data_IF_271453082599
#
_entry.id   IF_271453082599
#
_cell.length_a   1.000
_cell.length_b   1.000
_cell.length_c   1.000
_cell.angle_alpha   90.00
_cell.angle_beta   90.00
_cell.angle_gamma   90.00
#
_symmetry.space_group_name_H-M   'P 1'
#
loop_
_entity.id
_entity.type
_entity.pdbx_description
1 polymer ?
#
# COMPACT_ATOMS: atom_id res chain seq x y z
N UNK A 1 -14.24 -32.16 1.09
CA UNK A 1 -13.59 -31.77 2.57
C UNK A 1 -12.61 -30.87 2.00
N UNK A 2 -13.06 -29.55 2.12
CA UNK A 2 -13.57 -29.13 3.33
C UNK A 2 -13.56 -27.60 3.15
N UNK A 3 -14.93 -27.51 4.26
CA UNK A 3 -15.47 -26.14 4.32
C UNK A 3 -14.67 -25.38 5.29
N UNK A 4 -14.16 -24.65 4.45
CA UNK A 4 -13.07 -23.53 5.56
C UNK A 4 -14.23 -22.69 6.01
N UNK A 5 -14.32 -23.13 7.09
CA UNK A 5 -15.37 -21.75 8.22
C UNK A 5 -14.99 -20.55 8.62
N UNK A 6 -15.40 -19.92 7.00
CA UNK A 6 -14.83 -18.21 7.50
C UNK A 6 -15.66 -17.43 8.90
N UNK A 7 -14.93 -17.79 9.91
CA UNK A 7 -15.88 -17.63 10.92
C UNK A 7 -16.20 -16.18 10.91
N UNK A 8 -17.31 -15.66 11.05
CA UNK A 8 -17.70 -14.11 11.00
C UNK A 8 -17.31 -13.31 12.65
N UNK A 9 -16.29 -12.36 12.30
CA UNK A 9 -15.61 -11.34 12.88
C UNK A 9 -16.32 -10.46 13.07
N UNK A 10 -17.44 -10.00 14.50
CA UNK A 10 -18.09 -9.21 14.97
C UNK A 10 -17.19 -7.45 15.30
N UNK A 11 -17.26 -6.63 15.14
CA UNK A 11 -16.77 -5.47 15.16
C UNK A 11 -17.90 -4.33 15.02
N UNK A 12 -17.57 -3.71 15.47
CA UNK A 12 -18.28 -2.12 15.85
C UNK A 12 -17.59 -0.90 14.97
N UNK A 13 -18.52 -0.23 14.39
CA UNK A 13 -17.28 0.91 12.94
C UNK A 13 -18.65 1.94 13.65
N UNK A 14 -18.61 2.91 13.78
CA UNK A 14 -19.12 4.28 14.32
C UNK A 14 -20.30 4.21 14.94
N UNK A 15 -20.37 3.54 16.04
CA UNK A 15 -21.30 2.83 17.12
C UNK A 15 -22.45 1.64 16.70
N UNK A 16 -22.34 1.35 15.37
CA UNK A 16 -23.19 0.05 14.38
C UNK A 16 -22.19 -1.25 14.36
N UNK A 17 -22.77 -2.52 15.08
CA UNK A 17 -21.95 -3.34 15.29
C UNK A 17 -22.41 -4.08 13.32
N UNK A 18 -21.53 -4.77 13.22
CA UNK A 18 -21.36 -5.67 11.98
C UNK A 18 -20.72 -6.82 12.20
N UNK A 19 -20.93 -7.77 11.58
CA UNK A 19 -20.31 -9.49 11.46
C UNK A 19 -19.58 -9.34 10.18
N UNK A 20 -18.52 -9.27 9.84
CA UNK A 20 -17.68 -9.25 8.95
C UNK A 20 -17.04 -10.65 8.40
N UNK A 21 -16.78 -11.06 7.53
CA UNK A 21 -16.48 -12.54 6.85
C UNK A 21 -14.95 -11.83 6.09
N UNK A 22 -14.03 -12.44 6.64
CA UNK A 22 -12.74 -12.03 5.60
C UNK A 22 -11.87 -13.57 6.15
N UNK A 23 -10.95 -13.66 4.97
CA UNK A 23 -10.15 -14.28 4.80
C UNK A 23 -9.11 -13.59 5.50
N UNK A 24 -8.63 -12.79 6.37
CA UNK A 24 -7.38 -12.17 6.64
C UNK A 24 -7.40 -12.69 7.83
N UNK A 25 -8.54 -13.03 8.78
CA UNK A 25 -8.16 -13.65 10.03
C UNK A 25 -8.79 -12.79 11.02
N UNK A 26 -9.33 -13.13 11.93
CA UNK A 26 -10.27 -12.12 12.84
C UNK A 26 -9.47 -11.46 13.51
N UNK A 27 -8.04 -11.12 13.77
CA UNK A 27 -7.42 -10.25 14.15
C UNK A 27 -6.58 -9.16 13.26
N UNK A 28 -6.89 -9.17 12.10
CA UNK A 28 -6.98 -8.30 10.99
C UNK A 28 -8.03 -8.37 10.70
N UNK A 29 -9.07 -8.45 10.53
CA UNK A 29 -10.25 -8.06 10.36
C UNK A 29 -10.65 -6.83 11.43
N UNK A 30 -10.48 -7.26 12.79
CA UNK A 30 -10.66 -6.02 13.64
C UNK A 30 -9.69 -4.85 13.51
N UNK A 31 -8.43 -5.22 13.42
CA UNK A 31 -7.17 -3.89 13.37
C UNK A 31 -8.41 -3.02 12.27
N UNK A 32 -8.35 -4.01 10.70
CA UNK A 32 -9.42 -2.77 9.93
C UNK A 32 -10.20 -2.42 10.30
N UNK A 33 -11.58 -2.97 10.80
CA UNK A 33 -12.36 -2.47 11.13
C UNK A 33 -12.37 -0.85 12.33
N UNK A 34 -11.30 -1.36 13.36
CA UNK A 34 -10.84 -0.10 14.27
C UNK A 34 -10.04 0.99 12.75
N UNK A 35 -8.97 1.10 11.80
CA UNK A 35 -8.51 1.75 11.56
C UNK A 35 -10.32 3.18 10.30
N UNK A 36 -11.19 2.20 10.39
CA UNK A 36 -11.79 2.67 9.82
C UNK A 36 -12.65 3.26 10.64
N UNK A 37 -13.33 2.65 11.56
CA UNK A 37 -13.68 3.67 12.65
C UNK A 37 -13.00 5.26 13.03
N UNK A 38 -12.10 5.04 13.11
CA UNK A 38 -10.62 6.01 13.69
C UNK A 38 -11.38 7.21 12.53
N UNK A 39 -11.24 6.76 11.19
CA UNK A 39 -10.84 7.55 9.96
C UNK A 39 -12.53 8.04 9.90
N UNK A 40 -13.45 7.21 9.91
CA UNK A 40 -14.95 7.96 10.00
C UNK A 40 -15.33 8.93 11.14
N UNK A 41 -14.49 8.63 12.15
CA UNK A 41 -15.05 9.43 13.52
C UNK A 41 -13.81 10.70 13.00
N UNK A 42 -13.07 10.69 12.71
CA UNK A 42 -12.18 11.78 12.54
C UNK A 42 -12.53 12.78 10.86
N UNK A 43 -13.01 12.40 10.61
CA UNK A 43 -13.92 13.14 9.52
C UNK A 43 -15.24 13.78 10.11
N UNK A 44 -15.48 13.18 10.96
CA UNK A 44 -17.27 13.77 11.40
C UNK A 44 -16.60 14.70 12.46
N UNK A 45 -15.90 14.80 13.01
CA UNK A 45 -15.12 15.51 14.38
C UNK A 45 -14.81 16.87 13.86
N UNK A 46 -14.28 16.21 12.70
CA UNK A 46 -13.97 17.46 11.63
C UNK A 46 -14.48 18.67 11.15
N UNK A 47 -15.94 18.15 12.14
CA UNK A 47 -17.24 19.46 11.09
C UNK A 47 -17.59 19.64 9.39
N UNK A 48 -16.55 19.11 8.89
CA UNK A 48 -17.14 18.47 7.42
C UNK A 48 -18.12 18.28 6.72
N UNK A 49 -18.80 16.97 8.04
CA UNK A 49 -20.44 16.09 7.36
C UNK A 49 -20.91 15.71 8.65
N UNK A 50 -22.22 16.32 8.63
CA UNK A 50 -23.31 16.14 9.59
C UNK A 50 -23.55 14.91 9.39
N UNK A 51 -23.79 14.22 8.23
CA UNK A 51 -24.63 12.66 7.93
C UNK A 51 -23.27 11.15 8.12
N UNK A 52 -23.69 10.84 9.20
CA UNK A 52 -22.70 9.39 9.44
C UNK A 52 -22.34 8.79 8.15
N UNK A 53 -23.11 8.63 7.03
CA UNK A 53 -23.05 7.63 5.96
C UNK A 53 -22.30 8.64 4.92
N UNK A 54 -22.29 9.87 5.10
CA UNK A 54 -21.26 10.92 3.99
C UNK A 54 -19.98 10.77 4.43
N UNK A 55 -20.05 10.94 6.10
CA UNK A 55 -18.23 10.66 6.70
C UNK A 55 -17.85 9.17 6.22
N UNK A 56 -18.33 8.26 6.27
CA UNK A 56 -18.03 6.90 5.99
C UNK A 56 -17.66 7.18 4.48
N UNK A 57 -18.31 7.32 3.43
CA UNK A 57 -17.84 7.66 2.11
C UNK A 57 -16.55 8.56 1.87
N UNK A 58 -16.45 9.48 2.33
CA UNK A 58 -15.15 10.40 3.07
C UNK A 58 -13.98 9.45 3.46
N UNK A 59 -14.36 9.19 4.40
CA UNK A 59 -13.52 8.45 5.10
C UNK A 59 -12.95 6.81 4.08
N UNK A 60 -13.36 6.32 3.46
CA UNK A 60 -13.48 5.40 2.39
C UNK A 60 -12.53 6.14 1.15
N UNK A 61 -13.06 6.80 0.81
CA UNK A 61 -12.13 7.66 -0.52
C UNK A 61 -10.59 8.24 0.11
N UNK A 62 -10.67 8.82 1.51
CA UNK A 62 -9.37 9.48 1.88
C UNK A 62 -8.34 7.78 2.35
N UNK A 63 -8.86 6.67 2.67
CA UNK A 63 -8.31 5.72 2.77
C UNK A 63 -7.97 5.15 1.43
N UNK A 64 -8.67 5.32 0.52
CA UNK A 64 -8.36 4.84 -1.30
C UNK A 64 -7.46 5.59 -1.68
N UNK A 65 -7.56 6.93 -1.62
CA UNK A 65 -6.40 8.10 -1.98
C UNK A 65 -4.57 7.45 -1.09
N UNK A 66 -4.64 7.26 0.16
CA UNK A 66 -3.70 6.46 0.57
C UNK A 66 -3.08 5.03 0.48
N UNK A 67 -3.70 4.62 -0.34
CA UNK A 67 -3.70 3.05 -0.94
C UNK A 67 -2.90 3.44 -2.48
N UNK A 68 -3.96 4.54 -3.16
CA UNK A 68 -3.08 4.69 -4.25
C UNK A 68 -1.55 5.51 -4.34
N UNK A 69 -1.72 6.35 -3.40
CA UNK A 69 -0.48 7.35 -3.71
C UNK A 69 0.48 6.43 -2.93
N UNK A 70 0.28 5.12 -2.40
CA UNK A 70 1.53 4.21 -1.81
C UNK A 70 2.10 3.20 -3.24
N UNK A 71 0.73 2.95 -3.77
CA UNK A 71 1.33 2.27 -5.08
C UNK A 71 1.87 2.77 -6.41
N UNK A 72 1.54 4.12 -6.16
CA UNK A 72 2.30 4.58 -7.00
C UNK A 72 3.68 5.17 -7.07
N UNK A 73 4.12 5.51 -5.34
CA UNK A 73 5.38 5.46 -4.86
C UNK A 73 6.20 4.05 -5.36
N UNK A 74 5.23 2.73 -4.71
CA UNK A 74 6.31 2.03 -4.70
C UNK A 74 6.20 1.78 -6.52
N UNK A 75 5.55 1.98 -7.28
CA UNK A 75 5.96 1.51 -8.77
C UNK A 75 6.63 2.63 -9.27
N UNK A 76 7.34 3.82 -8.77
CA UNK A 76 8.49 4.68 -8.87
C UNK A 76 9.48 4.67 -8.03
N UNK A 77 9.24 3.84 -7.11
CA UNK A 77 10.75 3.29 -6.48
C UNK A 77 11.11 2.04 -7.60
N UNK A 78 10.51 1.41 -7.71
CA UNK A 78 10.79 0.27 -8.46
C UNK A 78 11.20 0.83 -9.98
N UNK A 79 11.00 1.80 -10.54
CA UNK A 79 11.87 2.59 -11.71
C UNK A 79 12.85 3.09 -11.33
N UNK A 80 12.92 3.88 -10.23
CA UNK A 80 14.18 4.51 -9.81
C UNK A 80 15.50 3.63 -9.62
N UNK A 81 15.20 2.04 -9.00
CA UNK A 81 15.65 0.98 -8.94
C UNK A 81 16.20 0.67 -9.89
N UNK A 82 15.68 0.08 -10.84
CA UNK A 82 15.91 -0.17 -12.33
C UNK A 82 16.79 0.52 -13.10
N UNK A 83 16.16 1.72 -13.09
CA UNK A 83 17.31 3.18 -13.61
C UNK A 83 18.69 2.77 -13.09
N UNK A 84 18.62 2.96 -12.27
CA UNK A 84 19.61 2.87 -10.80
C UNK A 84 21.07 1.77 -11.37
N UNK A 85 20.38 0.86 -11.26
CA UNK A 85 20.96 -0.54 -11.83
C UNK A 85 21.72 -0.58 -13.53
N UNK A 86 20.51 -0.15 -14.11
CA UNK A 86 20.97 0.34 -15.65
C UNK A 86 22.13 0.97 -15.82
N UNK A 87 22.31 1.96 -15.21
CA UNK A 87 23.33 3.13 -15.21
C UNK A 87 24.55 2.64 -14.55
N UNK A 88 24.26 1.95 -13.70
CA UNK A 88 25.75 1.14 -12.93
C UNK A 88 26.44 0.00 -14.22
N UNK A 89 25.65 -0.73 -14.50
CA UNK A 89 25.69 -1.87 -15.89
C UNK A 89 26.72 -1.07 -16.80
N UNK A 90 25.75 0.03 -17.44
CA UNK A 90 26.74 0.61 -18.28
C UNK A 90 28.01 1.15 -17.98
N UNK A 91 28.04 1.67 -16.63
CA UNK A 91 29.37 2.06 -16.30
C UNK A 91 30.44 1.11 -15.89
N UNK A 92 29.86 -0.10 -15.79
CA UNK A 92 30.74 -1.42 -15.55
C UNK A 92 31.34 -1.91 -16.91
N UNK A 93 30.55 -1.95 -17.88
CA UNK A 93 30.39 -2.25 -19.48
C UNK A 93 31.63 -1.42 -20.00
N UNK A 94 31.94 -0.14 -19.69
CA UNK A 94 32.41 1.19 -20.14
C UNK A 94 33.88 1.01 -19.65
N UNK A 95 34.09 0.73 -18.21
CA UNK A 95 35.67 0.34 -17.88
C UNK A 95 35.93 -0.74 -18.04
N UNK A 96 35.51 -1.84 -18.31
CA UNK A 96 35.90 -2.87 -18.78
C UNK A 96 36.36 -2.88 -20.45
N UNK A 97 35.43 -2.37 -21.52
CA UNK A 97 36.02 -1.84 -22.32
C UNK A 97 36.66 -0.82 -22.96
N UNK A 98 37.24 0.08 -21.59
CA UNK A 98 38.10 0.52 -21.77
C UNK A 98 39.62 0.16 -21.39
N UNK A 99 39.59 -0.88 -19.86
CA UNK A 99 40.49 -1.82 -19.68
C UNK A 99 41.36 -2.30 -20.82
N UNK A 100 40.25 -3.29 -21.78
CA UNK A 100 40.90 -4.02 -23.16
C UNK A 100 41.60 -3.04 -23.97
N UNK A 101 40.85 -2.09 -24.56
CA UNK A 101 41.73 -1.09 -25.39
C UNK A 101 42.64 -0.39 -25.07
N UNK A 102 43.07 -0.53 -23.17
CA UNK A 102 44.40 0.12 -23.03
C UNK A 102 45.57 -1.13 -23.05
N UNK A 103 44.60 -2.37 -22.70
CA UNK A 103 45.72 -3.40 -23.16
C UNK A 103 46.76 -3.83 -24.32
N UNK A 104 45.46 -3.67 -25.67
CA UNK A 104 45.85 -3.46 -26.92
C UNK A 104 46.73 -2.65 -27.39
N UNK A 105 47.10 -1.18 -27.17
CA UNK A 105 47.71 -0.31 -27.39
C UNK A 105 49.02 -0.52 -26.52
N UNK A 106 49.38 -1.13 -25.51
CA UNK A 106 50.90 -1.04 -24.80
C UNK A 106 51.90 -2.78 -25.37
N UNK A 107 50.76 -2.94 -26.66
CA UNK A 107 52.21 -3.96 -26.83
C UNK A 107 52.34 -4.29 -28.11
#
# INVERSE_FOLDING_TARGET
MTDSSKTAVRVTIFGDEYALRSEAGADYTRACAEHVDERVQSVHVSGHVAEPHKAAILAAMQITDELFRIREDQEGQSEFVHRRIGELRQRVEQALNRGATQAELGS
#
